data_IF_165818792565
#
_entry.id   IF_165818792565
#
_cell.length_a   1.000
_cell.length_b   1.000
_cell.length_c   1.000
_cell.angle_alpha   90.00
_cell.angle_beta   90.00
_cell.angle_gamma   90.00
#
_symmetry.space_group_name_H-M   'P 1'
#
loop_
_entity.id
_entity.type
_entity.pdbx_description
1 polymer ?
#
# COMPACT_ATOMS: atom_id res chain seq x y z
N UNK A 1 7.16 20.27 8.26
CA UNK A 1 8.66 21.08 8.09
C UNK A 1 9.51 20.30 7.34
N UNK A 2 10.52 21.01 6.48
CA UNK A 2 11.91 20.63 6.15
C UNK A 2 12.61 21.74 5.79
N UNK A 3 13.81 21.27 5.94
CA UNK A 3 14.67 22.24 5.99
C UNK A 3 16.04 21.92 4.76
N UNK A 4 16.94 22.83 4.89
CA UNK A 4 18.51 22.62 3.79
C UNK A 4 18.41 21.21 4.57
N UNK A 5 18.96 20.77 6.14
CA UNK A 5 20.12 19.78 6.55
C UNK A 5 18.65 18.19 6.48
N UNK A 6 17.23 18.67 5.92
CA UNK A 6 16.53 17.54 5.79
C UNK A 6 16.97 16.20 4.47
N UNK A 7 17.81 15.30 5.10
CA UNK A 7 18.08 14.08 4.29
C UNK A 7 16.87 13.36 3.98
N UNK A 8 16.13 13.33 4.91
CA UNK A 8 14.33 12.26 4.56
C UNK A 8 13.28 13.00 4.96
N UNK A 9 12.22 12.80 4.38
CA UNK A 9 11.38 13.23 4.50
C UNK A 9 10.03 12.43 4.36
N UNK A 10 9.63 11.72 5.54
CA UNK A 10 7.98 11.41 5.60
C UNK A 10 6.44 12.10 5.48
N UNK A 11 6.47 11.50 4.91
CA UNK A 11 4.82 12.22 4.17
C UNK A 11 3.57 11.44 3.91
N UNK A 12 2.76 12.18 4.49
CA UNK A 12 1.16 11.05 3.66
C UNK A 12 1.34 11.08 2.22
N UNK A 13 0.67 10.45 1.10
CA UNK A 13 0.19 10.66 -0.16
C UNK A 13 -0.18 11.70 -0.45
N UNK A 14 -1.30 12.39 0.14
CA UNK A 14 -2.13 13.62 0.06
C UNK A 14 -1.04 14.97 0.13
N UNK A 15 -0.01 15.23 1.14
CA UNK A 15 0.88 16.13 1.26
C UNK A 15 1.80 15.69 -0.13
N UNK A 16 2.49 14.76 -0.58
CA UNK A 16 3.25 15.08 -1.51
C UNK A 16 2.25 15.03 -3.00
N UNK A 17 0.98 15.36 -3.15
CA UNK A 17 0.13 14.88 -4.25
C UNK A 17 0.08 17.10 -4.22
N UNK A 18 -0.37 18.00 -2.94
CA UNK A 18 -0.15 19.30 -3.04
C UNK A 18 0.87 19.86 -3.09
N UNK A 19 2.19 19.14 -2.84
CA UNK A 19 3.46 19.41 -3.00
C UNK A 19 4.18 19.72 -4.33
N UNK A 20 3.15 18.74 -5.54
CA UNK A 20 3.38 18.13 -6.72
C UNK A 20 2.52 19.54 -7.78
N UNK A 21 2.00 19.67 -6.94
CA UNK A 21 0.86 21.03 -7.15
C UNK A 21 1.51 22.13 -7.88
N UNK A 22 2.50 22.39 -6.59
CA UNK A 22 2.79 23.81 -6.18
C UNK A 22 4.58 23.96 -6.71
N UNK A 23 5.37 22.49 -6.71
CA UNK A 23 6.31 22.02 -7.26
C UNK A 23 6.13 20.75 -8.31
N UNK A 24 5.94 21.29 -9.32
CA UNK A 24 5.71 20.33 -10.75
C UNK A 24 7.14 19.27 -10.53
N UNK A 25 8.22 19.72 -10.12
CA UNK A 25 9.27 18.98 -10.68
C UNK A 25 9.63 18.69 -9.52
N UNK A 26 9.32 18.92 -8.29
CA UNK A 26 10.12 18.63 -7.35
C UNK A 26 11.32 19.11 -6.97
N UNK A 27 11.93 19.93 -7.46
CA UNK A 27 13.11 20.28 -7.38
C UNK A 27 13.70 20.39 -5.63
N UNK A 28 14.82 19.86 -5.88
CA UNK A 28 15.67 19.12 -4.49
C UNK A 28 15.58 17.85 -4.06
N UNK A 29 14.09 17.38 -4.67
CA UNK A 29 13.98 16.01 -4.41
C UNK A 29 15.05 15.10 -5.31
N UNK A 30 15.63 13.94 -4.98
CA UNK A 30 16.37 13.10 -5.88
C UNK A 30 15.69 11.65 -5.48
N UNK A 31 15.42 11.66 -4.70
CA UNK A 31 14.47 9.61 -4.68
C UNK A 31 12.74 10.12 -4.12
N UNK A 32 12.30 9.26 -4.75
CA UNK A 32 10.69 9.39 -4.21
C UNK A 32 10.62 8.38 -3.80
N UNK A 33 9.57 7.62 -2.39
CA UNK A 33 9.37 6.25 -2.30
C UNK A 33 8.34 6.31 -1.54
N UNK A 34 7.66 5.32 -2.61
CA UNK A 34 5.98 5.31 -2.43
C UNK A 34 5.96 4.09 -1.31
N UNK A 35 5.34 3.60 -0.51
CA UNK A 35 5.33 2.68 0.59
C UNK A 35 3.42 2.17 0.90
N UNK A 36 3.50 0.62 1.23
CA UNK A 36 2.45 0.42 0.80
C UNK A 36 1.69 0.25 0.08
N UNK A 37 1.55 -0.05 -1.37
CA UNK A 37 1.32 0.54 -2.40
C UNK A 37 0.60 -0.35 -2.50
N UNK A 38 0.27 -1.79 -1.83
CA UNK A 38 -0.53 -2.43 -1.73
C UNK A 38 -1.96 -2.91 -1.45
N UNK A 39 -2.34 -1.39 -0.78
CA UNK A 39 -3.21 -0.85 -0.24
C UNK A 39 -4.27 -0.61 -1.48
N UNK A 40 -3.91 -0.09 -2.51
CA UNK A 40 -4.80 0.42 -3.73
C UNK A 40 -5.16 1.27 -3.34
N UNK A 41 -4.82 2.11 -2.64
CA UNK A 41 -5.82 3.59 -2.09
C UNK A 41 -6.10 4.25 -3.39
N UNK A 42 -7.11 5.31 -3.57
CA UNK A 42 -7.08 6.08 -4.76
C UNK A 42 -6.44 7.28 -4.88
N UNK A 43 -5.60 7.63 -3.44
CA UNK A 43 -4.41 8.63 -3.23
C UNK A 43 -3.37 8.03 -3.75
N UNK A 44 -3.41 6.74 -3.49
CA UNK A 44 -1.50 6.07 -4.03
C UNK A 44 -1.61 6.01 -5.10
N UNK A 45 -2.57 5.43 -6.13
CA UNK A 45 -3.06 5.37 -7.29
C UNK A 45 -2.83 6.24 -8.40
N UNK A 46 -3.55 7.79 -7.84
CA UNK A 46 -3.22 9.17 -8.33
C UNK A 46 -1.99 9.44 -8.28
N UNK A 47 -1.40 9.49 -6.83
CA UNK A 47 -0.22 9.59 -7.27
C UNK A 47 1.37 9.18 -8.25
N UNK A 48 0.49 7.95 -8.07
CA UNK A 48 1.65 7.13 -9.01
C UNK A 48 1.53 6.64 -10.52
N UNK A 49 0.28 7.62 -11.00
CA UNK A 49 -0.29 8.02 -12.42
C UNK A 49 0.88 9.63 -12.33
N UNK A 50 0.76 10.46 -11.60
CA UNK A 50 1.70 11.97 -11.75
C UNK A 50 2.69 11.45 -11.52
N UNK A 51 3.26 10.88 -10.90
CA UNK A 51 5.05 10.12 -10.22
C UNK A 51 5.63 9.79 -11.63
N UNK A 52 4.74 8.89 -12.64
CA UNK A 52 5.09 8.43 -14.33
C UNK A 52 5.13 9.72 -15.19
N UNK A 53 4.46 10.21 -15.15
CA UNK A 53 4.30 11.49 -15.73
C UNK A 53 5.52 12.30 -15.62
N UNK A 54 5.84 12.49 -14.79
CA UNK A 54 7.38 13.27 -14.02
C UNK A 54 8.47 13.02 -14.28
N UNK A 55 8.65 11.10 -14.38
CA UNK A 55 9.54 10.68 -14.70
C UNK A 55 9.62 11.00 -16.11
N UNK A 56 8.65 10.60 -17.05
CA UNK A 56 9.07 11.52 -18.55
C UNK A 56 10.05 12.56 -18.35
N UNK A 57 9.61 13.69 -17.45
CA UNK A 57 9.88 15.30 -17.89
C UNK A 57 11.35 15.08 -17.14
N UNK A 58 11.47 14.29 -15.76
CA UNK A 58 12.55 14.43 -14.83
C UNK A 58 13.61 12.92 -14.87
N UNK A 59 14.43 12.64 -15.87
CA UNK A 59 14.61 11.45 -15.90
C UNK A 59 15.90 11.27 -14.77
N UNK A 60 16.35 12.16 -14.45
CA UNK A 60 17.26 12.07 -12.49
C UNK A 60 17.02 11.73 -11.81
N UNK A 61 15.43 11.96 -11.44
CA UNK A 61 14.71 11.73 -10.20
C UNK A 61 14.89 9.80 -10.27
N UNK A 62 14.51 9.28 -9.33
CA UNK A 62 14.52 8.00 -8.57
C UNK A 62 13.08 7.78 -7.90
N UNK A 63 12.80 6.80 -8.53
CA UNK A 63 11.14 6.28 -7.64
C UNK A 63 11.42 4.80 -7.37
N UNK A 64 11.22 4.48 -6.10
CA UNK A 64 10.88 3.60 -5.19
C UNK A 64 9.34 3.02 -5.41
N UNK A 65 8.72 1.88 -4.94
CA UNK A 65 7.58 1.06 -4.47
C UNK A 65 8.14 0.16 -3.81
N UNK A 66 7.54 0.19 -2.22
CA UNK A 66 7.50 -0.68 -1.58
C UNK A 66 6.13 -1.16 -1.65
N UNK A 67 6.03 -2.65 -1.24
CA UNK A 67 4.78 -3.68 -1.10
C UNK A 67 5.06 -4.77 -0.03
N UNK A 68 4.40 -4.82 1.15
CA UNK A 68 4.39 -6.28 1.83
C UNK A 68 3.74 -7.35 1.05
N UNK A 69 3.25 -7.39 -0.09
CA UNK A 69 2.62 -8.18 -0.84
C UNK A 69 3.29 -9.10 -2.23
N UNK A 70 2.67 -9.76 -2.90
CA UNK A 70 4.02 -10.78 -3.55
C UNK A 70 3.50 -10.32 -5.31
N UNK A 71 2.23 -9.26 -5.53
CA UNK A 71 1.81 -8.50 -6.43
C UNK A 71 3.23 -7.77 -6.77
N UNK A 72 4.32 -7.78 -6.84
CA UNK A 72 5.02 -7.04 -7.45
C UNK A 72 4.99 -6.59 -8.92
N UNK A 73 4.81 -7.53 -9.71
CA UNK A 73 4.47 -7.88 -11.10
C UNK A 73 3.25 -6.45 -11.48
N UNK A 74 2.33 -6.00 -11.01
CA UNK A 74 2.03 -4.81 -11.68
C UNK A 74 2.17 -3.93 -11.60
N UNK A 75 2.98 -3.38 -10.66
CA UNK A 75 3.81 -2.66 -10.52
C UNK A 75 4.67 -2.58 -11.52
N UNK A 76 5.55 -3.27 -11.61
CA UNK A 76 6.51 -3.79 -12.51
C UNK A 76 6.24 -2.98 -14.31
N UNK A 77 5.31 -3.96 -14.47
CA UNK A 77 5.04 -3.76 -15.76
C UNK A 77 4.26 -2.48 -16.49
N UNK A 78 3.23 -2.16 -15.04
CA UNK A 78 2.73 -0.30 -14.86
C UNK A 78 4.02 0.47 -15.14
N UNK A 79 4.75 0.51 -14.84
CA UNK A 79 6.03 1.26 -14.87
C UNK A 79 7.30 1.27 -16.03
N UNK A 80 6.63 0.08 -16.50
CA UNK A 80 7.71 -0.81 -17.73
C UNK A 80 8.08 0.51 -18.45
N UNK A 81 9.39 0.31 -19.43
CA UNK A 81 9.97 1.12 -20.16
C UNK A 81 11.02 0.44 -21.16
N UNK A 82 10.26 0.87 -22.36
CA UNK A 82 11.14 0.13 -23.56
C UNK A 82 10.47 -1.18 -24.28
N UNK A 83 9.38 -1.08 -23.26
CA UNK A 83 8.95 -2.40 -23.14
C UNK A 83 9.20 -3.49 -22.13
N UNK A 84 10.04 -3.23 -21.43
CA UNK A 84 10.70 -3.71 -20.46
C UNK A 84 10.34 -3.36 -19.16
N UNK A 85 9.75 -4.81 -18.24
CA UNK A 85 9.24 -4.43 -16.94
C UNK A 85 10.63 -3.67 -15.73
N UNK A 86 10.38 -3.17 -14.57
CA UNK A 86 11.46 -2.35 -14.05
C UNK A 86 11.29 -3.73 -12.92
N UNK A 87 12.61 -3.36 -12.56
CA UNK A 87 13.41 -4.57 -11.42
C UNK A 87 12.86 -4.52 -10.38
N UNK A 88 12.63 -6.01 -9.76
CA UNK A 88 11.86 -6.03 -8.41
C UNK A 88 13.00 -6.76 -7.68
N UNK A 89 12.88 -6.34 -6.27
CA UNK A 89 14.30 -7.09 -5.55
C UNK A 89 12.94 -7.70 -4.29
N UNK A 90 12.87 -8.64 -3.92
CA UNK A 90 12.33 -9.53 -2.75
C UNK A 90 12.98 -9.96 -1.60
N UNK A 91 12.81 -9.05 -0.31
CA UNK A 91 13.32 -9.15 0.79
C UNK A 91 12.76 -10.59 1.78
N UNK A 92 13.41 -10.89 2.03
CA UNK A 92 12.95 -12.47 2.44
C UNK A 92 12.51 -11.96 4.10
N UNK A 93 11.18 -12.39 4.51
CA UNK A 93 10.61 -11.71 6.00
C UNK A 93 10.95 -12.68 7.10
N UNK A 94 11.08 -12.74 8.22
CA UNK A 94 11.35 -13.50 9.55
C UNK A 94 10.22 -13.33 10.31
N UNK A 95 9.52 -14.69 10.05
CA UNK A 95 8.09 -14.47 10.95
C UNK A 95 8.19 -15.66 11.51
N UNK A 96 7.85 -15.08 13.16
CA UNK A 96 7.80 -16.40 13.72
C UNK A 96 6.60 -17.24 13.80
N UNK A 97 6.79 -18.20 14.33
CA UNK A 97 4.93 -19.29 14.02
C UNK A 97 3.81 -18.54 15.02
N UNK A 98 3.03 -18.14 13.63
CA UNK A 98 1.83 -17.83 14.31
C UNK A 98 0.20 -18.50 14.48
N UNK A 99 -0.21 -19.09 15.53
CA UNK A 99 -1.56 -20.36 15.02
C UNK A 99 -2.54 -19.21 14.54
N UNK A 100 -3.06 -20.10 13.39
CA UNK A 100 -4.03 -19.32 12.87
C UNK A 100 -4.98 -19.80 13.55
N UNK A 101 -6.20 -19.25 14.45
CA UNK A 101 -7.39 -19.80 14.77
C UNK A 101 -8.60 -19.19 13.96
N UNK A 102 -9.44 -19.76 13.45
CA UNK A 102 -10.89 -19.84 12.62
C UNK A 102 -11.98 -19.87 13.60
N UNK A 103 -12.85 -19.59 13.11
CA UNK A 103 -14.21 -19.27 14.14
C UNK A 103 -14.36 -20.52 14.75
N UNK A 104 -14.56 -21.83 14.23
CA UNK A 104 -14.89 -23.04 14.81
C UNK A 104 -14.16 -23.06 16.21
N UNK A 105 -12.46 -22.94 15.81
CA UNK A 105 -11.96 -22.89 16.81
C UNK A 105 -12.04 -21.82 18.24
N UNK A 106 -12.03 -20.23 18.06
CA UNK A 106 -12.06 -19.49 18.86
C UNK A 106 -14.10 -19.66 19.58
N UNK A 107 -14.86 -20.41 19.03
CA UNK A 107 -16.40 -20.80 19.81
C UNK A 107 -15.74 -21.42 20.53
N UNK A 108 -14.95 -22.77 19.84
CA UNK A 108 -14.70 -24.42 21.03
C UNK A 108 -13.93 -23.44 22.66
N UNK A 109 -13.04 -23.11 21.69
CA UNK A 109 -11.89 -22.05 23.26
C UNK A 109 -12.51 -21.47 23.89
N UNK A 110 -13.27 -20.75 23.79
CA UNK A 110 -14.14 -19.27 24.39
C UNK A 110 -15.46 -20.15 24.91
N UNK A 111 -15.76 -21.29 24.96
CA UNK A 111 -16.94 -21.74 25.14
C UNK A 111 -18.48 -20.88 24.76
N UNK A 112 -18.15 -20.57 23.38
CA UNK A 112 -19.19 -19.50 23.41
C UNK A 112 -20.44 -19.89 22.88
N UNK A 113 -21.65 -20.26 23.47
CA UNK A 113 -22.71 -20.66 22.69
C UNK A 113 -23.57 -19.28 22.85
N UNK A 114 -23.92 -19.47 21.59
CA UNK A 114 -25.45 -18.50 20.58
C UNK A 114 -26.56 -18.61 20.82
N UNK A 115 -26.71 -17.98 21.66
CA UNK A 115 -28.00 -17.73 22.46
C UNK A 115 -29.71 -17.31 21.89
N UNK A 116 -30.62 -18.32 21.96
CA UNK A 116 -31.25 -18.14 20.80
C UNK A 116 -32.26 -16.66 20.86
N UNK A 117 -32.12 -16.16 22.33
CA UNK A 117 -33.04 -14.82 22.65
C UNK A 117 -31.83 -13.77 22.64
N UNK A 118 -30.58 -13.84 22.06
CA UNK A 118 -29.80 -12.87 22.10
C UNK A 118 -30.65 -11.96 21.29
N UNK A 119 -30.08 -10.35 21.24
CA UNK A 119 -30.87 -9.11 20.52
C UNK A 119 -30.08 -9.23 19.20
N UNK A 120 -28.64 -9.86 19.35
CA UNK A 120 -28.19 -9.89 17.84
C UNK A 120 -27.88 -11.16 16.88
N UNK A 121 -28.60 -12.18 17.98
CA UNK A 121 -29.22 -13.51 17.19
C UNK A 121 -30.63 -13.38 16.12
N UNK A 122 -30.22 -13.37 14.71
CA UNK A 122 -30.57 -13.47 13.29
C UNK A 122 -31.78 -14.97 13.52
N UNK A 123 -32.79 -15.16 14.11
CA UNK A 123 -33.32 -16.42 13.90
C UNK A 123 -33.66 -16.58 12.22
N UNK A 124 -33.59 -17.45 12.31
CA UNK A 124 -33.50 -18.08 10.63
C UNK A 124 -34.52 -18.07 10.25
N UNK A 125 -35.14 -17.31 8.94
CA UNK A 125 -35.69 -16.77 8.14
C UNK A 125 -36.53 -18.13 7.59
N UNK A 126 -37.13 -18.54 8.16
CA UNK A 126 -38.36 -20.08 7.89
C UNK A 126 -38.22 -19.50 6.09
N UNK A 127 -37.54 -20.06 5.35
CA UNK A 127 -37.59 -20.30 3.92
C UNK A 127 -38.84 -21.58 4.03
N UNK A 128 -40.14 -21.26 3.32
CA UNK A 128 -40.84 -21.91 2.71
C UNK A 128 -40.46 -22.44 1.05
#
# INVERSE_FOLDING_TARGET
>A
KSSAATCLLFCTTGILTRRLKDDPDLEGVTHVFVDEVHERSMESDFLLMVLRDLLRRRPSLRLCLMSATLDASLFSDYFARGGKPVPTVKMPGRAFPVAALYLEDAIELVGHAVQPGADWAKRGGGGK
#
